data_IF_604584582699
#
_entry.id   IF_604584582699
#
_cell.length_a   1.000
_cell.length_b   1.000
_cell.length_c   1.000
_cell.angle_alpha   90.00
_cell.angle_beta   90.00
_cell.angle_gamma   90.00
#
_symmetry.space_group_name_H-M   'P 1'
#
loop_
_entity.id
_entity.type
_entity.pdbx_description
1 polymer ?
#
# COMPACT_ATOMS: atom_id res chain seq x y z
N UNK A 1 37.81 -31.92 -13.03
CA UNK A 1 37.06 -30.32 -13.74
C UNK A 1 36.57 -30.17 -12.48
N UNK A 2 36.83 -29.02 -12.16
CA UNK A 2 35.86 -28.34 -11.14
C UNK A 2 34.47 -28.04 -11.37
N UNK A 3 33.51 -28.55 -10.26
CA UNK A 3 32.33 -28.50 -11.09
C UNK A 3 31.50 -27.27 -10.47
N UNK A 4 30.69 -26.47 -10.97
CA UNK A 4 29.90 -24.91 -10.65
C UNK A 4 29.68 -25.13 -8.84
N UNK A 5 28.97 -26.46 -8.31
CA UNK A 5 28.48 -26.59 -7.21
C UNK A 5 29.80 -26.15 -6.21
N UNK A 6 30.96 -26.90 -6.69
CA UNK A 6 32.48 -27.26 -5.93
C UNK A 6 32.77 -25.73 -5.66
N UNK A 7 32.68 -24.82 -6.74
CA UNK A 7 33.19 -23.60 -6.85
C UNK A 7 32.17 -22.98 -5.55
N UNK A 8 30.91 -22.79 -5.73
CA UNK A 8 29.93 -22.05 -4.90
C UNK A 8 30.20 -22.79 -3.39
N UNK A 9 30.38 -23.83 -3.33
CA UNK A 9 30.97 -24.60 -1.94
C UNK A 9 31.92 -23.42 -1.40
N UNK A 10 33.02 -23.17 -2.31
CA UNK A 10 34.22 -23.13 -2.00
C UNK A 10 34.17 -21.58 -1.32
N UNK A 11 33.28 -21.05 -2.25
CA UNK A 11 32.85 -19.58 -2.13
C UNK A 11 32.14 -19.24 -0.94
N UNK A 12 31.52 -19.96 -0.57
CA UNK A 12 30.59 -19.54 1.00
C UNK A 12 31.61 -20.19 2.06
N UNK A 13 32.43 -20.65 2.00
CA UNK A 13 33.46 -21.11 3.15
C UNK A 13 33.79 -22.58 3.65
N UNK A 14 32.81 -23.41 2.28
CA UNK A 14 32.52 -25.10 2.91
C UNK A 14 34.06 -25.71 2.41
N UNK A 15 34.69 -26.14 3.19
CA UNK A 15 36.14 -26.96 2.75
C UNK A 15 36.24 -27.70 2.24
N UNK A 16 34.68 -29.00 2.64
CA UNK A 16 34.64 -29.95 1.91
C UNK A 16 32.96 -30.22 2.00
N UNK A 17 32.77 -31.16 0.57
CA UNK A 17 31.30 -31.32 0.31
C UNK A 17 30.46 -32.35 1.58
N UNK A 18 31.16 -32.84 2.28
CA UNK A 18 30.50 -33.95 3.81
C UNK A 18 30.03 -32.63 4.64
N UNK A 19 30.71 -31.44 5.30
CA UNK A 19 30.42 -30.01 5.54
C UNK A 19 29.21 -29.74 5.14
N UNK A 20 28.95 -29.23 3.71
CA UNK A 20 28.10 -28.59 3.02
C UNK A 20 26.76 -29.78 3.02
N UNK A 21 27.08 -31.15 2.66
CA UNK A 21 26.22 -31.95 2.98
C UNK A 21 25.51 -32.12 4.62
N UNK A 22 26.52 -32.27 5.56
CA UNK A 22 25.89 -32.12 7.11
C UNK A 22 24.79 -30.83 7.33
N UNK A 23 25.18 -29.64 7.03
CA UNK A 23 24.31 -28.13 7.09
C UNK A 23 23.22 -28.15 6.42
N UNK A 24 22.61 -28.95 4.95
CA UNK A 24 21.69 -29.14 4.36
C UNK A 24 21.26 -30.47 4.85
N UNK A 25 21.39 -31.16 5.74
CA UNK A 25 20.85 -32.32 6.30
C UNK A 25 20.75 -33.94 5.48
N UNK A 26 21.46 -34.07 4.21
CA UNK A 26 21.85 -34.76 3.56
C UNK A 26 23.09 -35.78 3.42
N UNK A 27 22.95 -37.22 3.12
CA UNK A 27 23.98 -37.88 3.32
C UNK A 27 25.12 -37.39 2.28
N UNK A 28 26.51 -37.63 2.55
CA UNK A 28 27.27 -37.25 2.07
C UNK A 28 27.43 -37.75 0.63
N UNK A 29 26.69 -39.07 0.50
CA UNK A 29 26.69 -39.63 -1.16
C UNK A 29 25.66 -39.08 -2.01
N UNK A 30 24.19 -38.19 -1.24
CA UNK A 30 23.64 -37.93 -1.99
C UNK A 30 24.19 -36.72 -2.42
N UNK A 31 24.66 -36.13 -1.73
CA UNK A 31 25.18 -34.62 -1.93
C UNK A 31 26.60 -34.49 -3.16
N UNK A 32 27.24 -35.57 -3.03
CA UNK A 32 28.07 -36.09 -4.28
C UNK A 32 27.63 -36.67 -5.43
N UNK A 33 26.41 -36.82 -5.66
CA UNK A 33 25.70 -37.05 -7.03
C UNK A 33 25.16 -35.79 -7.13
N UNK A 34 25.07 -34.69 -6.28
CA UNK A 34 24.44 -33.12 -6.71
C UNK A 34 25.92 -32.64 -7.16
N UNK A 35 27.11 -32.89 -6.59
CA UNK A 35 28.31 -32.08 -7.41
C UNK A 35 28.35 -32.80 -8.73
N UNK A 36 28.30 -33.84 -9.24
CA UNK A 36 28.07 -34.51 -10.41
C UNK A 36 27.31 -34.41 -11.73
N UNK A 37 26.18 -34.08 -11.09
CA UNK A 37 24.76 -33.96 -11.82
C UNK A 37 24.12 -33.23 -11.08
N UNK A 38 24.22 -31.94 -11.68
CA UNK A 38 23.35 -30.50 -11.21
C UNK A 38 21.76 -30.65 -11.41
N UNK A 39 21.69 -30.91 -12.58
CA UNK A 39 20.60 -30.90 -13.35
C UNK A 39 19.27 -31.64 -12.53
N UNK A 40 19.72 -33.09 -11.86
CA UNK A 40 19.27 -33.89 -11.28
C UNK A 40 18.58 -33.76 -9.60
N UNK A 41 18.95 -32.51 -9.62
CA UNK A 41 18.68 -31.90 -8.04
C UNK A 41 17.27 -31.79 -7.58
N UNK A 42 16.54 -32.33 -6.41
CA UNK A 42 15.06 -31.99 -6.57
C UNK A 42 15.32 -30.83 -6.08
N UNK A 43 13.65 -30.54 -6.74
CA UNK A 43 13.71 -28.33 -6.58
C UNK A 43 13.94 -27.89 -4.88
N UNK A 44 13.31 -29.07 -3.94
CA UNK A 44 13.46 -28.51 -2.58
C UNK A 44 14.70 -28.18 -1.83
N UNK A 45 15.64 -29.25 -2.56
CA UNK A 45 16.96 -29.10 -2.39
C UNK A 45 18.22 -28.32 -3.01
N UNK A 46 17.57 -27.77 -4.20
CA UNK A 46 18.46 -27.08 -4.97
C UNK A 46 17.61 -25.76 -4.36
N UNK A 47 16.95 -25.11 -3.74
CA UNK A 47 16.06 -24.30 -2.87
C UNK A 47 17.06 -24.09 -2.19
N UNK A 48 16.57 -25.01 -0.90
CA UNK A 48 17.52 -25.09 0.30
C UNK A 48 19.87 -24.93 0.08
N UNK A 49 20.01 -25.53 -0.97
CA UNK A 49 21.28 -25.10 -1.56
C UNK A 49 21.67 -23.50 -2.13
N UNK A 50 20.73 -22.86 -2.60
CA UNK A 50 20.80 -21.72 -3.06
C UNK A 50 20.87 -20.75 -1.80
N UNK A 51 19.67 -21.24 -0.90
CA UNK A 51 19.70 -20.58 0.28
C UNK A 51 20.91 -20.25 1.46
N UNK A 52 21.50 -21.91 1.40
CA UNK A 52 22.77 -21.73 2.40
C UNK A 52 23.96 -21.38 1.35
N UNK A 53 24.17 -21.08 0.03
CA UNK A 53 25.39 -20.96 -0.59
C UNK A 53 25.44 -19.04 -1.07
N UNK A 54 24.04 -19.09 -0.73
CA UNK A 54 23.69 -17.36 -1.09
C UNK A 54 24.08 -16.56 -2.17
N UNK A 55 23.33 -17.78 -3.20
CA UNK A 55 23.56 -17.96 -5.03
C UNK A 55 22.10 -18.22 -5.13
N UNK A 56 21.42 -17.64 -6.67
CA UNK A 56 20.45 -18.15 -7.35
C UNK A 56 20.33 -19.28 -7.51
N UNK A 57 18.98 -19.88 -7.36
CA UNK A 57 18.67 -21.92 -7.90
C UNK A 57 19.37 -22.13 -9.49
N UNK A 58 18.89 -20.89 -10.54
CA UNK A 58 19.90 -21.51 -11.64
C UNK A 58 21.29 -21.44 -11.93
N UNK A 59 21.98 -20.84 -10.65
CA UNK A 59 23.39 -20.89 -10.19
C UNK A 59 23.37 -22.25 -9.92
N UNK A 60 22.79 -22.82 -8.99
CA UNK A 60 23.11 -24.28 -8.22
C UNK A 60 23.09 -24.95 -9.31
N UNK A 61 21.71 -24.89 -10.15
CA UNK A 61 21.94 -26.14 -11.45
C UNK A 61 22.55 -25.84 -12.57
N UNK A 62 23.63 -24.54 -12.65
CA UNK A 62 24.68 -24.68 -13.56
C UNK A 62 24.00 -24.08 -14.71
N UNK A 63 23.02 -23.29 -14.68
CA UNK A 63 22.20 -22.43 -15.87
C UNK A 63 22.74 -21.10 -15.64
N UNK A 64 22.91 -20.21 -16.56
CA UNK A 64 23.17 -18.87 -16.28
C UNK A 64 22.08 -18.02 -16.31
N UNK A 65 21.97 -18.06 -15.15
CA UNK A 65 21.07 -16.72 -14.51
C UNK A 65 20.67 -15.55 -15.40
N UNK A 66 19.07 -15.61 -15.95
CA UNK A 66 19.19 -15.12 -16.61
C UNK A 66 19.36 -13.65 -16.48
N UNK A 67 20.07 -12.85 -17.06
CA UNK A 67 20.80 -11.46 -16.58
C UNK A 67 19.90 -10.92 -15.86
N UNK A 68 19.24 -10.36 -14.92
CA UNK A 68 17.81 -9.56 -14.63
C UNK A 68 17.67 -8.47 -15.54
N UNK A 69 16.61 -8.68 -16.52
CA UNK A 69 16.67 -7.58 -17.17
C UNK A 69 16.23 -6.39 -16.20
N UNK A 70 17.22 -5.90 -16.19
CA UNK A 70 17.02 -4.96 -14.76
C UNK A 70 16.14 -3.58 -16.67
N UNK A 71 15.39 -3.22 -16.00
CA UNK A 71 14.50 -1.91 -17.11
C UNK A 71 15.72 -1.06 -17.08
N UNK A 72 15.10 0.01 -17.93
CA UNK A 72 16.11 1.47 -18.51
C UNK A 72 16.51 2.11 -17.38
N UNK A 73 15.06 2.09 -16.52
CA UNK A 73 16.14 2.87 -15.24
C UNK A 73 16.66 2.28 -14.02
N UNK A 74 17.30 1.13 -14.02
CA UNK A 74 18.18 0.53 -13.31
C UNK A 74 19.69 -0.07 -13.92
N UNK A 75 19.44 0.07 -15.10
CA UNK A 75 20.88 0.02 -16.25
C UNK A 75 21.25 1.86 -16.10
N UNK A 76 20.05 2.82 -15.81
CA UNK A 76 20.80 4.09 -16.09
C UNK A 76 21.42 4.38 -15.03
N UNK A 77 20.76 3.61 -13.40
CA UNK A 77 21.17 3.76 -12.24
C UNK A 77 22.95 3.07 -11.84
N UNK A 78 22.83 1.72 -12.72
CA UNK A 78 24.43 0.99 -12.80
C UNK A 78 25.28 1.33 -13.52
N UNK A 79 25.17 2.88 -14.70
CA UNK A 79 25.84 3.05 -15.62
C UNK A 79 26.78 4.44 -14.53
N UNK A 80 25.80 4.98 -13.74
CA UNK A 80 26.08 6.17 -12.55
C UNK A 80 27.60 5.84 -12.01
N UNK A 81 28.28 6.75 -11.99
CA UNK A 81 29.44 6.73 -10.71
C UNK A 81 28.87 6.62 -9.03
N UNK A 82 29.66 5.81 -8.38
CA UNK A 82 29.36 5.78 -6.59
C UNK A 82 28.88 7.01 -6.14
N UNK A 83 29.41 8.22 -6.36
CA UNK A 83 29.31 9.95 -5.73
C UNK A 83 27.39 10.29 -6.51
N UNK A 84 27.36 9.63 -7.44
CA UNK A 84 26.00 10.40 -7.99
C UNK A 84 24.93 9.35 -7.89
N UNK A 85 25.14 7.80 -7.51
CA UNK A 85 24.22 7.07 -7.34
C UNK A 85 23.71 7.23 -5.79
N UNK A 86 24.74 7.59 -4.69
CA UNK A 86 24.90 8.48 -3.37
C UNK A 86 23.76 9.38 -3.17
N UNK A 87 23.94 10.31 -4.28
CA UNK A 87 22.73 11.98 -4.30
C UNK A 87 21.94 10.89 -4.95
N UNK A 88 21.55 9.96 -5.79
CA UNK A 88 20.03 9.31 -6.16
C UNK A 88 19.33 8.84 -5.10
N UNK A 89 20.61 7.43 -4.34
CA UNK A 89 19.90 7.44 -2.96
C UNK A 89 19.18 8.17 -2.03
N UNK A 90 20.24 9.10 -1.66
CA UNK A 90 19.32 10.13 -0.65
C UNK A 90 18.20 10.75 -1.07
N UNK A 91 18.19 11.25 -2.78
CA UNK A 91 17.05 11.91 -3.18
C UNK A 91 15.81 10.86 -2.89
N UNK A 92 15.65 9.67 -3.23
CA UNK A 92 14.80 8.75 -3.15
C UNK A 92 14.71 8.60 -1.92
N UNK A 93 15.34 8.50 -0.34
CA UNK A 93 14.97 8.64 0.78
C UNK A 93 14.16 9.54 1.16
N UNK A 94 14.82 10.56 0.91
CA UNK A 94 13.50 12.18 0.95
C UNK A 94 12.58 12.04 0.53
N UNK A 95 12.16 11.13 -0.45
CA UNK A 95 11.17 11.38 -1.11
C UNK A 95 10.35 10.36 -0.58
N UNK A 96 10.55 9.39 -0.29
CA UNK A 96 9.97 7.73 0.53
C UNK A 96 9.35 8.55 1.66
N UNK A 97 10.52 9.52 2.34
CA UNK A 97 10.02 10.13 4.27
C UNK A 97 8.76 11.25 3.63
N UNK A 98 9.11 12.37 2.55
CA UNK A 98 7.79 12.85 2.24
C UNK A 98 6.83 12.44 2.25
N UNK A 99 6.63 11.37 1.46
CA UNK A 99 5.44 10.37 1.04
C UNK A 99 4.87 9.50 2.36
N UNK A 100 5.65 9.15 3.20
CA UNK A 100 5.24 8.69 4.37
C UNK A 100 4.88 9.91 5.41
N UNK A 101 5.20 11.06 5.54
CA UNK A 101 4.52 11.76 6.05
C UNK A 101 3.25 12.36 5.82
N UNK A 102 3.13 12.48 4.30
CA UNK A 102 1.72 13.20 4.01
C UNK A 102 0.85 11.56 4.43
N UNK A 103 1.21 10.56 4.26
CA UNK A 103 0.24 9.16 4.71
C UNK A 103 -0.10 9.43 6.03
N UNK A 104 1.05 9.59 6.83
CA UNK A 104 0.83 9.33 8.01
C UNK A 104 -0.20 10.80 8.62
N UNK A 105 0.24 12.20 7.83
CA UNK A 105 -0.79 13.37 8.40
C UNK A 105 -2.02 13.26 7.93
N UNK A 106 -2.73 12.33 6.49
CA UNK A 106 -3.50 12.20 5.78
C UNK A 106 -4.35 11.33 7.42
N UNK A 107 -3.95 10.20 7.76
CA UNK A 107 -4.20 9.01 8.43
C UNK A 107 -4.65 9.89 10.12
N UNK A 108 -3.97 11.10 10.26
CA UNK A 108 -4.20 12.08 11.62
C UNK A 108 -5.07 12.35 12.01
N UNK A 109 -5.17 13.07 10.31
CA UNK A 109 -6.67 13.98 10.41
C UNK A 109 -7.45 13.57 10.03
N UNK A 110 -7.71 12.03 9.28
CA UNK A 110 -8.80 10.98 9.12
C UNK A 110 -8.94 10.94 10.77
N UNK A 111 -8.07 10.22 11.55
CA UNK A 111 -8.69 9.63 12.65
C UNK A 111 -9.20 10.42 13.63
N UNK A 112 -8.56 12.33 13.97
CA UNK A 112 -9.37 13.02 14.24
C UNK A 112 -10.34 13.16 13.68
N UNK A 113 -11.17 13.39 12.59
CA UNK A 113 -12.02 13.61 12.16
C UNK A 113 -13.14 12.26 12.81
N UNK A 114 -12.92 11.23 12.28
CA UNK A 114 -13.76 9.96 13.33
C UNK A 114 -13.38 10.24 14.46
N UNK A 115 -13.18 10.11 15.39
CA UNK A 115 -12.80 10.81 16.78
C UNK A 115 -14.02 12.04 16.70
N UNK A 116 -13.86 12.86 16.79
CA UNK A 116 -14.89 13.79 16.38
C UNK A 116 -16.53 13.65 16.19
N UNK A 117 -16.66 12.92 15.16
CA UNK A 117 -18.28 12.15 15.08
C UNK A 117 -18.06 10.80 16.19
N UNK A 118 -17.37 9.96 16.76
CA UNK A 118 -17.89 9.58 17.67
C UNK A 118 -18.13 9.83 19.39
N UNK A 119 -18.06 11.18 19.16
CA UNK A 119 -18.08 11.96 20.51
C UNK A 119 -19.21 12.86 20.60
N UNK A 120 -19.34 13.53 19.06
CA UNK A 120 -21.23 13.37 18.65
C UNK A 120 -22.05 13.04 18.84
N UNK A 121 -21.42 11.99 19.07
CA UNK A 121 -22.39 10.56 18.60
C UNK A 121 -22.87 10.12 20.17
N UNK A 122 -21.76 10.34 21.05
CA UNK A 122 -22.14 10.20 22.56
C UNK A 122 -22.61 11.27 23.20
N UNK A 123 -22.42 12.17 22.70
CA UNK A 123 -22.93 13.55 23.26
C UNK A 123 -25.16 13.68 22.82
N UNK A 124 -24.96 13.10 21.41
CA UNK A 124 -26.24 12.69 20.96
C UNK A 124 -27.16 11.89 21.44
N UNK A 125 -26.34 10.38 21.47
CA UNK A 125 -27.02 9.79 22.24
C UNK A 125 -27.20 9.74 24.02
N UNK A 126 -26.43 10.32 24.53
CA UNK A 126 -26.57 11.01 25.92
C UNK A 126 -27.93 11.54 26.36
N UNK A 127 -27.86 12.80 25.12
CA UNK A 127 -29.02 13.67 25.03
C UNK A 127 -30.51 13.27 24.68
N UNK A 128 -30.59 12.06 23.62
CA UNK A 128 -31.31 12.11 23.13
C UNK A 128 -32.48 10.62 23.89
N UNK A 129 -32.03 10.51 24.44
CA UNK A 129 -32.38 9.41 26.24
C UNK A 129 -33.96 8.17 25.81
N UNK A 130 -34.20 7.92 24.09
CA UNK A 130 -35.52 7.46 24.12
C UNK A 130 -35.76 7.84 22.62
N UNK A 131 -34.75 8.49 21.72
CA UNK A 131 -35.28 8.51 20.21
C UNK A 131 -34.22 7.39 19.41
N UNK A 132 -33.55 6.76 19.66
CA UNK A 132 -33.17 5.66 19.02
C UNK A 132 -33.98 4.73 19.07
N UNK A 133 -35.09 4.49 18.59
CA UNK A 133 -35.49 3.28 18.80
C UNK A 133 -35.71 2.60 17.40
N UNK A 134 -34.17 1.75 17.31
CA UNK A 134 -33.49 1.21 16.22
C UNK A 134 -32.81 0.47 17.02
N UNK A 135 -32.10 -0.82 15.97
CA UNK A 135 -31.44 -2.12 16.97
C UNK A 135 -29.98 -1.57 17.20
N UNK A 136 -30.18 -1.59 19.15
CA UNK A 136 -29.03 -0.95 19.98
C UNK A 136 -28.28 -1.63 19.44
N UNK A 137 -27.27 -0.91 19.30
CA UNK A 137 -25.92 -1.47 19.30
C UNK A 137 -24.96 -1.10 18.11
N UNK A 138 -24.37 -2.15 17.27
CA UNK A 138 -22.99 -1.40 16.38
C UNK A 138 -23.71 -0.98 14.97
N UNK A 139 -24.72 -1.54 14.84
CA UNK A 139 -25.52 -1.18 13.17
C UNK A 139 -26.24 0.12 13.52
N UNK A 140 -27.33 0.31 14.68
CA UNK A 140 -27.27 1.92 14.93
C UNK A 140 -26.58 2.82 14.62
N UNK A 141 -25.60 2.32 15.44
CA UNK A 141 -24.28 3.26 15.40
C UNK A 141 -23.75 3.52 14.05
N UNK A 142 -23.67 2.64 13.58
CA UNK A 142 -22.91 2.36 11.95
C UNK A 142 -24.24 3.46 10.77
N UNK A 143 -25.38 3.36 10.85
CA UNK A 143 -26.43 4.12 10.16
C UNK A 143 -26.90 5.48 10.70
N UNK A 144 -26.30 5.91 12.09
CA UNK A 144 -25.97 7.57 12.34
C UNK A 144 -24.48 8.15 12.00
N UNK A 145 -23.71 7.46 11.82
CA UNK A 145 -22.44 7.90 11.40
C UNK A 145 -22.53 7.82 9.77
N UNK A 146 -23.07 6.90 9.03
CA UNK A 146 -23.52 7.26 7.34
C UNK A 146 -24.20 8.53 7.30
N UNK A 147 -25.53 8.77 8.24
CA UNK A 147 -26.19 9.98 8.17
C UNK A 147 -25.29 11.30 8.52
N UNK A 148 -24.47 11.23 9.64
CA UNK A 148 -24.17 12.27 9.37
C UNK A 148 -22.56 12.87 8.86
N UNK A 149 -22.16 11.65 7.91
CA UNK A 149 -21.07 12.04 6.77
C UNK A 149 -22.51 12.14 5.38
N UNK A 150 -23.10 12.14 5.49
CA UNK A 150 -24.03 12.19 4.37
C UNK A 150 -24.45 13.93 4.05
N UNK A 151 -24.47 13.71 5.45
CA UNK A 151 -25.05 15.41 5.61
C UNK A 151 -23.72 16.47 5.58
N UNK A 152 -22.54 16.45 5.82
CA UNK A 152 -21.49 16.76 5.56
C UNK A 152 -20.98 16.82 4.47
N UNK A 153 -20.96 16.06 3.43
CA UNK A 153 -20.76 16.19 2.23
C UNK A 153 -21.62 16.86 1.12
N UNK A 154 -23.14 16.68 1.27
CA UNK A 154 -23.93 17.89 0.82
C UNK A 154 -23.62 19.20 0.85
N UNK A 155 -23.29 19.53 2.39
CA UNK A 155 -22.96 21.14 2.79
C UNK A 155 -21.46 21.08 1.95
N UNK A 156 -20.61 20.27 2.14
CA UNK A 156 -19.36 20.47 1.25
C UNK A 156 -19.37 20.61 -0.09
N UNK A 157 -19.98 19.96 -0.30
CA UNK A 157 -20.34 19.89 -2.01
C UNK A 157 -20.54 20.87 -2.24
N UNK A 158 -21.84 21.51 -1.93
CA UNK A 158 -22.33 22.99 -1.93
C UNK A 158 -21.66 24.06 -2.14
N UNK A 159 -21.11 23.81 -0.95
CA UNK A 159 -19.39 25.12 -0.67
C UNK A 159 -18.61 25.14 -1.83
N UNK A 160 -18.46 23.94 -2.54
CA UNK A 160 -16.80 23.46 -3.35
C UNK A 160 -17.41 24.35 -4.83
N UNK A 161 -19.06 24.04 -4.96
CA UNK A 161 -18.95 24.54 -6.20
C UNK A 161 -20.29 26.06 -6.19
N UNK A 162 -20.08 26.55 -4.81
CA UNK A 162 -20.59 28.00 -4.62
C UNK A 162 -20.10 29.27 -5.86
N UNK A 163 -19.14 29.35 -5.89
CA UNK A 163 -18.35 30.25 -6.50
C UNK A 163 -18.31 30.10 -8.24
N UNK A 164 -18.40 28.57 -8.35
CA UNK A 164 -19.17 28.28 -9.61
C UNK A 164 -20.58 28.86 -10.21
N UNK A 165 -21.65 28.63 -9.60
CA UNK A 165 -22.94 28.71 -9.55
C UNK A 165 -22.70 30.24 -9.38
N UNK A 166 -22.03 31.22 -9.04
CA UNK A 166 -22.17 32.55 -8.99
C UNK A 166 -21.34 32.90 -10.32
N UNK A 167 -20.37 32.11 -11.04
CA UNK A 167 -20.28 32.59 -12.55
C UNK A 167 -20.69 32.45 -13.59
N UNK A 168 -21.52 31.28 -13.68
CA UNK A 168 -23.08 30.72 -14.12
C UNK A 168 -23.74 31.80 -14.06
N UNK A 169 -24.04 32.30 -13.03
CA UNK A 169 -25.78 33.20 -13.03
C UNK A 169 -25.08 34.76 -13.46
N UNK A 170 -23.68 35.16 -13.31
CA UNK A 170 -22.48 36.04 -13.85
C UNK A 170 -22.56 35.69 -15.46
N UNK A 171 -22.48 34.68 -15.97
CA UNK A 171 -22.37 34.52 -17.45
C UNK A 171 -23.43 34.46 -18.25
N UNK A 172 -24.74 33.88 -17.50
CA UNK A 172 -26.14 33.80 -18.23
C UNK A 172 -26.34 35.57 -18.20
N UNK A 173 -25.94 36.28 -17.46
CA UNK A 173 -26.42 37.73 -17.45
C UNK A 173 -25.80 38.67 -18.34
N UNK A 174 -24.71 37.86 -19.04
CA UNK A 174 -23.67 38.54 -20.09
C UNK A 174 -23.09 38.22 -21.29
N UNK A 175 -24.42 37.05 -21.87
CA UNK A 175 -24.12 36.26 -22.62
C UNK A 175 -23.38 36.16 -23.44
N UNK A 176 -21.87 35.79 -22.98
CA UNK A 176 -20.44 35.35 -23.54
C UNK A 176 -20.25 33.96 -23.64
N UNK A 177 -21.24 32.77 -23.48
CA UNK A 177 -20.92 31.12 -22.84
C UNK A 177 -22.08 30.82 -23.23
N UNK A 178 -21.92 30.19 -24.18
CA UNK A 178 -23.31 28.84 -23.95
C UNK A 178 -23.48 28.23 -22.76
N UNK A 179 -24.57 28.45 -22.31
CA UNK A 179 -25.19 28.10 -20.85
C UNK A 179 -24.68 26.53 -20.76
N UNK A 180 -24.94 25.94 -21.96
CA UNK A 180 -25.12 24.47 -21.71
C UNK A 180 -23.51 23.50 -21.07
N UNK A 181 -22.76 24.49 -21.66
CA UNK A 181 -21.14 23.97 -21.50
C UNK A 181 -20.42 24.77 -20.24
N UNK A 182 -21.07 25.65 -19.40
CA UNK A 182 -21.07 25.92 -18.07
C UNK A 182 -22.07 25.19 -17.04
N UNK A 183 -22.73 24.63 -16.86
CA UNK A 183 -23.96 23.68 -17.04
C UNK A 183 -23.34 22.49 -16.45
N UNK A 184 -22.46 21.46 -17.66
CA UNK A 184 -21.77 20.98 -17.80
C UNK A 184 -20.19 20.85 -16.94
N UNK A 185 -19.44 21.53 -16.87
CA UNK A 185 -18.28 21.87 -16.76
C UNK A 185 -18.77 21.47 -14.93
N UNK A 186 -20.42 22.53 -14.11
CA UNK A 186 -20.61 22.52 -13.24
C UNK A 186 -20.73 21.23 -12.48
N UNK A 187 -21.93 19.84 -13.52
CA UNK A 187 -22.09 18.68 -13.30
C UNK A 187 -20.54 18.15 -13.17
N UNK A 188 -19.76 18.00 -13.84
CA UNK A 188 -18.94 17.43 -13.55
C UNK A 188 -17.81 17.54 -12.37
N UNK A 189 -17.42 18.93 -12.20
CA UNK A 189 -17.04 18.98 -10.61
C UNK A 189 -18.02 18.66 -9.75
N UNK A 190 -19.11 18.85 -9.70
CA UNK A 190 -19.84 17.93 -8.71
C UNK A 190 -20.08 16.21 -7.91
N UNK A 191 -19.62 15.68 -9.73
CA UNK A 191 -19.80 14.50 -9.88
C UNK A 191 -18.06 14.14 -8.94
N UNK A 192 -17.16 14.69 -9.45
CA UNK A 192 -15.45 14.50 -8.88
C UNK A 192 -15.44 14.93 -7.65
N UNK A 193 -15.99 16.13 -6.87
CA UNK A 193 -15.95 16.39 -5.62
C UNK A 193 -17.26 15.52 -4.83
N UNK A 194 -18.29 14.71 -5.26
CA UNK A 194 -19.19 14.13 -4.43
C UNK A 194 -18.14 12.51 -4.43
N UNK A 195 -17.44 12.35 -5.28
CA UNK A 195 -16.64 11.45 -5.49
C UNK A 195 -15.33 10.88 -4.59
N UNK A 196 -14.92 11.75 -4.72
CA UNK A 196 -13.69 12.41 -3.75
C UNK A 196 -14.14 11.83 -2.33
N UNK A 197 -15.59 12.57 -1.91
CA UNK A 197 -15.75 12.90 -0.52
C UNK A 197 -16.30 11.16 -0.19
N UNK A 198 -16.90 10.88 -0.83
CA UNK A 198 -17.60 9.06 -0.97
C UNK A 198 -16.46 8.30 -0.44
N UNK A 199 -15.47 8.51 -0.98
CA UNK A 199 -13.92 7.64 -0.59
C UNK A 199 -13.49 8.09 0.37
N UNK A 200 -13.41 9.04 0.75
CA UNK A 200 -13.29 9.99 2.38
C UNK A 200 -14.07 9.19 3.69
N UNK A 201 -15.16 9.47 3.12
CA UNK A 201 -16.47 8.96 4.33
C UNK A 201 -16.10 7.39 4.34
N UNK A 202 -16.47 6.73 3.49
CA UNK A 202 -15.63 5.44 3.57
C UNK A 202 -14.59 4.98 4.47
N UNK A 203 -13.24 5.93 4.15
CA UNK A 203 -12.36 5.78 4.77
C UNK A 203 -12.69 6.05 6.55
N UNK A 204 -13.30 6.95 6.91
CA UNK A 204 -13.53 7.41 8.26
C UNK A 204 -14.46 6.65 8.67
N UNK A 205 -15.54 5.91 8.64
CA UNK A 205 -16.67 5.00 8.68
C UNK A 205 -16.04 3.32 8.94
N UNK A 206 -14.80 2.99 7.99
CA UNK A 206 -13.91 1.74 8.57
C UNK A 206 -13.17 2.53 9.73
N UNK A 207 -12.94 3.55 9.84
CA UNK A 207 -11.37 3.88 11.36
C UNK A 207 -12.94 3.67 12.31
N UNK A 208 -13.90 4.78 12.49
CA UNK A 208 -15.01 4.97 13.33
C UNK A 208 -15.67 3.63 13.54
N UNK A 209 -15.71 2.86 12.70
CA UNK A 209 -16.17 1.64 13.35
C UNK A 209 -15.82 0.23 14.02
N UNK A 210 -14.31 0.90 13.37
CA UNK A 210 -13.03 0.21 14.40
C UNK A 210 -12.93 0.37 15.53
N UNK A 211 -12.82 1.60 15.63
CA UNK A 211 -13.03 1.96 17.41
C UNK A 211 -14.33 1.94 18.11
N UNK A 212 -15.49 2.30 17.56
CA UNK A 212 -16.31 0.97 18.21
C UNK A 212 -16.08 -0.24 18.44
N UNK A 213 -16.03 -0.84 18.17
CA UNK A 213 -15.21 -2.16 18.08
C UNK A 213 -14.37 -2.46 18.80
N UNK A 214 -13.12 -1.93 19.20
CA UNK A 214 -12.03 -0.89 20.56
C UNK A 214 -12.68 -1.26 21.70
N UNK A 215 -13.80 -0.18 22.06
CA UNK A 215 -14.04 -0.23 22.81
C UNK A 215 -15.52 -1.03 23.63
N UNK A 216 -15.97 -1.62 22.60
CA UNK A 216 -17.02 -2.74 22.78
C UNK A 216 -16.86 -4.16 23.02
N UNK A 217 -15.30 -4.45 22.59
CA UNK A 217 -14.89 -5.74 22.68
C UNK A 217 -14.75 -5.93 24.30
N UNK A 218 -14.27 -5.01 24.96
CA UNK A 218 -13.94 -5.17 26.33
C UNK A 218 -14.99 -4.76 27.65
N UNK A 219 -16.16 -5.27 27.05
CA UNK A 219 -17.35 -5.74 28.24
C UNK A 219 -17.72 -6.93 28.29
#
# INVERSE_FOLDING_TARGET
METSLERLRVRAGYRSGAALAAALGVSAVTYNRYERDPAGIPTKSACALADLLGCSVDEVLGRRAPAASQGPVQAAYDALSPESRSLVDSFLETLAAADAQRKTGANLTLRAHALGLYEAYIEDYENSRGLFDGPGGREGFRAYAEGRLAERRERETEASYRGALARLDAAVSTGDVEKEDIAEEIERLRAESVADLEREDGEVLERLMSIYDGEHAAG
#
